data_IF_018840628753
#
_entry.id   IF_018840628753
#
_cell.length_a   1.000
_cell.length_b   1.000
_cell.length_c   1.000
_cell.angle_alpha   90.00
_cell.angle_beta   90.00
_cell.angle_gamma   90.00
#
_symmetry.space_group_name_H-M   'P 1'
#
loop_
_entity.id
_entity.type
_entity.pdbx_description
1 polymer ?
#
# COMPACT_ATOMS: atom_id res chain seq x y z
N UNK A 1 7.83 -9.91 -13.60
CA UNK A 1 9.03 -9.24 -13.29
C UNK A 1 9.09 -8.36 -12.52
N UNK A 2 9.91 -8.04 -11.19
CA UNK A 2 9.81 -7.27 -10.38
C UNK A 2 9.63 -5.63 -10.48
N UNK A 3 8.96 -5.25 -9.81
CA UNK A 3 8.86 -3.92 -9.93
C UNK A 3 10.20 -2.90 -9.80
N UNK A 4 9.71 -1.68 -10.39
CA UNK A 4 11.07 -0.42 -10.34
C UNK A 4 11.18 -0.43 -8.68
N UNK A 5 12.00 -0.60 -8.71
CA UNK A 5 12.59 -0.09 -6.65
C UNK A 5 12.14 1.30 -6.47
N UNK A 6 10.98 1.24 -5.42
CA UNK A 6 10.87 2.26 -4.64
C UNK A 6 11.21 2.16 -2.68
N UNK A 7 12.27 3.15 -3.34
CA UNK A 7 13.16 3.05 -1.74
C UNK A 7 12.24 4.43 -0.64
N UNK A 8 11.63 3.27 0.91
CA UNK A 8 10.93 4.58 1.53
C UNK A 8 11.78 5.45 2.30
N UNK A 9 12.77 5.18 2.19
CA UNK A 9 13.50 5.31 3.57
C UNK A 9 14.33 5.17 4.41
N UNK A 10 15.38 5.22 5.24
CA UNK A 10 15.99 4.19 6.35
C UNK A 10 14.93 3.84 7.25
N UNK A 11 15.05 2.70 7.54
CA UNK A 11 14.26 2.01 8.79
C UNK A 11 15.86 1.49 9.96
N UNK A 12 16.51 2.11 10.47
CA UNK A 12 17.36 1.78 11.74
C UNK A 12 16.61 2.12 13.06
N UNK A 13 15.82 2.70 13.38
CA UNK A 13 15.45 3.10 14.43
C UNK A 13 14.36 2.05 14.48
N UNK A 14 13.96 1.21 15.93
CA UNK A 14 13.22 0.76 16.75
C UNK A 14 11.75 1.61 16.28
N UNK A 15 10.78 0.72 16.18
CA UNK A 15 9.44 0.76 15.25
C UNK A 15 8.80 0.11 15.97
N UNK A 16 7.75 0.46 16.78
CA UNK A 16 6.47 -0.25 17.02
C UNK A 16 5.24 -0.66 16.30
N UNK A 17 4.53 -2.11 15.83
CA UNK A 17 3.84 -1.92 14.72
C UNK A 17 2.33 -1.44 15.86
N UNK A 18 1.77 -0.44 15.57
CA UNK A 18 0.36 0.06 16.81
C UNK A 18 -0.64 -1.34 16.95
N UNK A 19 -0.95 -1.41 17.99
CA UNK A 19 -2.11 -2.84 18.70
C UNK A 19 -3.61 -2.56 17.62
N UNK A 20 -3.77 -1.35 17.18
CA UNK A 20 -4.86 -1.12 16.30
C UNK A 20 -4.95 -1.62 14.78
N UNK A 21 -3.42 -1.64 14.47
CA UNK A 21 -3.31 -2.21 12.94
C UNK A 21 -3.14 -3.30 12.97
N UNK A 22 -3.57 -4.28 14.19
CA UNK A 22 -3.49 -5.92 14.24
C UNK A 22 -4.90 -6.40 14.08
N UNK A 23 -5.97 -5.54 13.74
CA UNK A 23 -7.73 -5.86 14.36
C UNK A 23 -8.08 -5.87 12.58
N UNK A 24 -7.93 -7.47 12.32
CA UNK A 24 -7.76 -7.73 10.35
C UNK A 24 -9.74 -6.65 10.00
N UNK A 25 -9.46 -6.24 9.23
CA UNK A 25 -11.10 -5.38 8.28
C UNK A 25 -11.46 -7.03 8.09
N UNK A 26 -13.23 -7.17 7.86
CA UNK A 26 -13.71 -8.36 7.09
C UNK A 26 -14.58 -7.36 6.15
N UNK A 27 -14.61 -7.82 4.92
CA UNK A 27 -15.50 -6.94 3.61
C UNK A 27 -16.79 -7.51 3.78
N UNK A 28 -17.05 -8.52 4.21
CA UNK A 28 -18.51 -8.85 4.96
C UNK A 28 -18.80 -10.13 5.65
N UNK A 29 -19.85 -10.59 6.43
CA UNK A 29 -20.20 -10.95 7.51
C UNK A 29 -19.53 -12.68 7.02
N UNK A 30 -19.79 -12.90 5.53
CA UNK A 30 -19.60 -14.34 5.16
C UNK A 30 -18.13 -14.54 4.09
N UNK A 31 -17.60 -13.47 4.43
CA UNK A 31 -16.15 -13.34 3.68
C UNK A 31 -14.88 -13.60 4.11
N UNK A 32 -13.92 -14.98 3.79
CA UNK A 32 -13.01 -15.21 4.60
C UNK A 32 -12.01 -14.60 4.06
N UNK A 33 -11.54 -13.70 3.73
CA UNK A 33 -10.80 -12.61 3.37
C UNK A 33 -10.80 -11.31 4.54
N UNK A 34 -9.91 -11.14 5.38
CA UNK A 34 -9.60 -10.16 6.17
C UNK A 34 -8.49 -9.69 6.24
N UNK A 35 -7.95 -8.01 6.52
CA UNK A 35 -7.03 -7.36 6.25
C UNK A 35 -6.85 -6.30 7.64
N UNK A 36 -5.23 -6.42 7.96
CA UNK A 36 -4.73 -5.97 8.77
C UNK A 36 -4.07 -4.55 8.15
N UNK A 37 -4.18 -3.12 8.82
CA UNK A 37 -3.22 -2.28 8.81
C UNK A 37 -4.29 -1.24 8.00
N UNK A 38 -5.34 -1.27 8.02
CA UNK A 38 -7.24 -0.76 7.34
C UNK A 38 -7.20 0.05 8.50
N UNK A 39 -7.82 1.37 7.41
CA UNK A 39 -8.86 2.22 8.52
C UNK A 39 -10.02 2.12 7.55
N UNK A 40 -11.20 3.06 8.58
CA UNK A 40 -12.46 2.95 7.76
C UNK A 40 -12.31 4.55 7.44
N UNK A 41 -12.97 5.21 6.17
CA UNK A 41 -13.09 6.28 5.34
C UNK A 41 -14.26 6.44 3.98
N UNK A 42 -13.65 7.28 3.43
CA UNK A 42 -14.26 7.24 2.10
C UNK A 42 -13.38 7.16 0.88
N UNK A 43 -13.92 5.74 0.35
CA UNK A 43 -12.79 5.30 -0.15
C UNK A 43 -13.75 4.77 -1.57
N UNK A 44 -13.83 5.27 -2.90
CA UNK A 44 -14.34 4.99 -4.07
C UNK A 44 -14.51 3.85 -4.78
N UNK A 45 -13.16 3.16 -4.63
CA UNK A 45 -12.68 2.01 -5.04
C UNK A 45 -13.47 0.66 -4.72
N UNK A 46 -14.17 0.65 -3.37
CA UNK A 46 -15.13 -0.20 -2.57
C UNK A 46 -16.26 0.69 -1.75
N UNK A 47 -16.92 -0.21 -2.31
CA UNK A 47 -18.47 0.15 -1.15
C UNK A 47 -18.34 0.35 0.31
N UNK A 48 -17.47 -0.65 1.00
CA UNK A 48 -17.52 -0.63 2.60
C UNK A 48 -16.71 0.66 2.78
N UNK A 49 -15.84 1.52 1.90
CA UNK A 49 -15.32 2.20 3.13
C UNK A 49 -13.98 2.04 3.47
N UNK A 50 -13.43 0.92 2.68
CA UNK A 50 -12.01 0.67 3.51
C UNK A 50 -10.77 0.94 2.79
N UNK A 51 -10.19 1.73 3.85
CA UNK A 51 -8.43 2.38 3.10
C UNK A 51 -7.46 1.96 3.90
N UNK A 52 -6.39 1.77 3.11
CA UNK A 52 -5.03 1.65 3.87
C UNK A 52 -4.47 2.43 4.62
N UNK A 53 -4.40 2.16 6.24
CA UNK A 53 -4.04 3.31 7.39
C UNK A 53 -2.51 3.14 6.95
N UNK A 54 -1.91 4.74 6.70
CA UNK A 54 -0.64 5.24 6.10
C UNK A 54 0.11 5.32 7.76
N UNK A 55 -0.73 4.72 8.95
CA UNK A 55 0.47 4.83 10.45
C UNK A 55 0.31 3.53 10.62
N UNK A 56 -0.14 2.45 10.19
CA UNK A 56 0.89 0.66 9.63
C UNK A 56 1.55 0.63 9.24
N UNK A 57 2.51 1.77 8.74
CA UNK A 57 3.83 1.55 8.25
C UNK A 57 4.81 2.40 8.84
N UNK A 58 5.60 1.67 8.56
CA UNK A 58 7.17 2.32 9.33
C UNK A 58 7.17 4.12 8.89
N UNK A 59 7.64 4.50 9.40
CA UNK A 59 7.60 5.76 8.91
C UNK A 59 8.86 6.41 7.77
N UNK A 60 8.11 6.87 6.58
CA UNK A 60 8.60 6.82 5.19
C UNK A 60 8.79 8.35 4.59
N UNK A 61 9.91 8.38 3.55
CA UNK A 61 10.20 9.97 3.51
C UNK A 61 8.64 10.14 2.41
N UNK A 62 8.53 11.47 2.95
CA UNK A 62 7.21 12.49 2.89
C UNK A 62 7.50 12.91 1.43
N UNK A 63 7.85 12.80 0.65
CA UNK A 63 7.27 12.75 -0.68
C UNK A 63 7.04 11.68 -1.35
N UNK A 64 6.61 10.33 -0.73
CA UNK A 64 6.05 9.06 -1.06
C UNK A 64 4.94 9.21 -0.28
N UNK A 65 3.82 9.18 -1.42
CA UNK A 65 2.03 8.99 -1.22
C UNK A 65 2.22 7.82 -1.23
N UNK A 66 1.15 7.23 -0.07
CA UNK A 66 0.21 6.20 0.02
C UNK A 66 -0.14 5.57 -1.44
N UNK A 67 -0.12 4.30 -1.70
CA UNK A 67 -0.83 3.77 -2.35
C UNK A 67 -2.46 2.72 -1.86
N UNK A 68 -2.67 1.91 -2.71
CA UNK A 68 -3.65 0.97 -2.01
C UNK A 68 -2.66 -0.44 -0.89
N UNK A 69 -2.64 0.22 0.50
CA UNK A 69 -1.70 -1.01 0.97
C UNK A 69 -2.11 -2.23 0.79
N UNK A 70 -1.38 -3.16 1.58
CA UNK A 70 -1.53 -4.35 0.81
C UNK A 70 -1.06 -5.12 -0.19
N UNK A 71 -0.29 -4.17 -1.08
CA UNK A 71 0.10 -3.88 -2.79
C UNK A 71 1.50 -3.81 -2.80
N UNK A 72 2.06 -3.50 -1.31
CA UNK A 72 3.70 -3.15 -1.34
C UNK A 72 3.52 -1.44 -1.62
N UNK A 73 4.44 -0.60 -0.51
CA UNK A 73 5.11 0.72 -0.81
C UNK A 73 5.85 0.43 -1.21
N UNK A 74 6.81 -0.42 -1.00
CA UNK A 74 8.24 -0.28 -1.17
C UNK A 74 9.35 -0.96 -0.87
N UNK A 75 10.28 -0.63 -0.27
CA UNK A 75 11.54 -1.44 0.63
C UNK A 75 12.46 0.06 1.42
N UNK A 76 12.35 -0.14 2.59
CA UNK A 76 12.93 0.21 3.20
C UNK A 76 14.98 0.16 3.61
N UNK A 77 16.01 0.99 2.95
CA UNK A 77 16.85 0.90 2.94
C UNK A 77 17.88 2.31 3.32
N UNK A 78 19.35 2.18 4.83
CA UNK A 78 19.47 0.66 5.08
C UNK A 78 18.12 0.21 6.18
N UNK A 79 18.05 -0.97 6.47
CA UNK A 79 17.05 -1.53 7.59
C UNK A 79 17.67 -2.85 7.68
N UNK A 80 17.64 -3.43 8.55
CA UNK A 80 17.98 -4.77 8.89
C UNK A 80 17.64 -6.03 9.92
N UNK A 81 16.48 -5.00 10.74
CA UNK A 81 15.91 -5.57 12.35
C UNK A 81 14.52 -5.22 11.57
N UNK A 82 13.65 -6.15 11.83
CA UNK A 82 12.02 -5.72 11.91
C UNK A 82 11.62 -5.25 12.47
N UNK A 83 10.07 -4.73 12.22
CA UNK A 83 9.79 -3.71 13.47
C UNK A 83 9.41 -4.47 14.72
N UNK A 84 9.15 -4.17 15.75
CA UNK A 84 8.41 -4.80 16.80
C UNK A 84 6.98 -5.42 16.74
N UNK A 85 6.39 -6.26 16.74
CA UNK A 85 5.59 -7.17 16.47
C UNK A 85 5.32 -8.11 15.41
N UNK A 86 6.80 -7.34 14.40
CA UNK A 86 6.89 -8.62 13.25
C UNK A 86 8.26 -9.32 13.41
N UNK A 87 8.20 -10.93 13.03
CA UNK A 87 9.56 -11.06 12.31
C UNK A 87 10.27 -11.47 11.26
N UNK A 88 11.14 -12.08 10.99
CA UNK A 88 11.95 -12.62 9.36
C UNK A 88 10.84 -13.69 9.04
N UNK A 89 10.08 -13.58 8.26
CA UNK A 89 9.48 -14.61 7.64
C UNK A 89 10.06 -15.12 5.96
N UNK A 90 10.52 -14.06 5.65
CA UNK A 90 11.28 -14.45 4.17
C UNK A 90 12.35 -13.34 4.33
N UNK A 91 13.67 -14.28 3.26
CA UNK A 91 15.15 -13.86 3.21
C UNK A 91 15.27 -14.01 1.53
N UNK A 92 16.22 -13.12 1.21
CA UNK A 92 17.24 -13.16 0.29
C UNK A 92 18.23 -12.55 -0.18
N UNK A 93 19.60 -12.61 -0.86
CA UNK A 93 20.50 -12.39 -0.80
C UNK A 93 20.34 -11.71 -2.84
N UNK A 94 20.77 -11.03 -3.11
CA UNK A 94 20.94 -10.92 -4.42
C UNK A 94 19.39 -11.14 -5.01
N UNK A 95 19.48 -11.23 -6.54
CA UNK A 95 17.69 -11.23 -7.39
C UNK A 95 18.09 -12.79 -7.28
N UNK A 96 18.40 -13.78 -7.07
CA UNK A 96 18.40 -15.12 -7.57
C UNK A 96 18.31 -15.85 -6.19
N UNK A 97 18.98 -15.50 -5.29
CA UNK A 97 19.13 -16.45 -3.83
C UNK A 97 18.45 -16.18 -2.76
N UNK A 98 17.47 -16.65 -2.91
CA UNK A 98 16.09 -16.78 -1.62
C UNK A 98 14.68 -18.01 -1.36
N UNK A 99 14.32 -17.49 -0.38
CA UNK A 99 12.86 -18.00 -0.37
C UNK A 99 11.62 -17.64 -0.54
N UNK A 100 11.89 -16.46 -1.01
CA UNK A 100 10.75 -15.50 -1.76
C UNK A 100 10.49 -14.79 -2.68
N UNK A 101 9.95 -14.79 -3.39
CA UNK A 101 10.29 -13.68 -4.63
C UNK A 101 9.77 -12.18 -4.74
N UNK A 102 10.67 -11.26 -3.74
CA UNK A 102 10.50 -9.65 -3.50
C UNK A 102 9.68 -8.99 -4.60
N UNK A 103 8.89 -8.67 -4.51
CA UNK A 103 8.01 -7.41 -5.53
C UNK A 103 8.82 -6.52 -6.11
N UNK A 104 10.18 -5.96 -5.03
CA UNK A 104 10.76 -4.84 -5.74
C UNK A 104 11.97 -5.57 -6.08
N UNK A 105 13.04 -5.14 -6.78
CA UNK A 105 14.15 -6.02 -7.58
C UNK A 105 15.04 -5.53 -6.36
N UNK A 106 15.76 -6.75 -6.07
CA UNK A 106 17.37 -6.55 -5.27
C UNK A 106 18.21 -6.56 -6.28
N UNK A 107 19.33 -6.00 -5.69
CA UNK A 107 20.69 -5.80 -6.33
C UNK A 107 21.67 -7.41 -5.72
N UNK A 108 22.27 -7.30 -6.22
CA UNK A 108 23.45 -7.93 -6.15
C UNK A 108 24.06 -8.76 -4.82
N UNK A 109 24.49 -7.52 -4.45
CA UNK A 109 25.20 -7.34 -3.25
C UNK A 109 24.40 -6.55 -2.17
N UNK A 110 22.80 -6.89 -2.10
CA UNK A 110 21.93 -6.59 -1.09
C UNK A 110 21.41 -7.93 -0.32
N UNK A 111 21.51 -7.61 1.11
CA UNK A 111 20.51 -8.79 1.58
C UNK A 111 19.36 -8.56 1.97
N UNK A 112 18.11 -9.20 1.89
CA UNK A 112 16.34 -8.63 1.98
C UNK A 112 16.29 -9.59 2.99
N UNK A 113 15.12 -8.85 3.87
CA UNK A 113 14.41 -9.59 5.11
C UNK A 113 13.26 -8.86 4.72
N UNK A 114 12.07 -9.84 4.02
CA UNK A 114 10.43 -9.90 4.54
C UNK A 114 9.89 -9.83 6.01
N UNK A 115 9.90 -8.72 6.47
CA UNK A 115 8.89 -8.82 7.58
C UNK A 115 7.74 -9.38 7.93
N UNK A 116 6.77 -9.97 8.60
CA UNK A 116 5.76 -10.25 9.07
C UNK A 116 5.15 -10.15 10.42
N UNK A 117 3.67 -10.13 10.55
CA UNK A 117 3.52 -9.82 12.20
C UNK A 117 4.10 -11.37 12.45
N UNK A 118 3.72 -11.64 14.02
CA UNK A 118 4.48 -13.10 14.46
C UNK A 118 2.77 -13.80 14.27
N UNK A 119 3.73 -15.16 13.28
CA UNK A 119 2.81 -16.51 12.93
C UNK A 119 1.83 -15.67 11.77
N UNK A 120 2.76 -15.17 10.93
CA UNK A 120 2.13 -14.83 9.26
C UNK A 120 3.78 -15.51 8.41
N UNK A 121 3.25 -15.47 7.49
CA UNK A 121 4.18 -16.12 6.24
C UNK A 121 4.41 -15.26 4.81
N UNK A 122 4.82 -15.31 4.54
CA UNK A 122 5.18 -14.19 3.16
C UNK A 122 4.64 -14.72 2.09
N UNK A 123 3.91 -13.79 1.36
CA UNK A 123 2.69 -14.30 0.35
C UNK A 123 2.95 -13.49 -0.90
N UNK A 124 2.13 -13.82 -1.93
CA UNK A 124 1.87 -12.99 -2.95
C UNK A 124 0.76 -13.57 -3.88
N UNK A 125 -0.39 -13.36 -3.07
CA UNK A 125 -1.38 -13.69 -3.94
C UNK A 125 -1.93 -12.56 -5.07
N UNK A 126 -1.94 -13.07 -6.28
CA UNK A 126 -1.91 -12.22 -7.32
C UNK A 126 -1.01 -11.14 -7.94
N UNK A 127 -0.02 -11.10 -6.89
CA UNK A 127 0.99 -9.95 -8.00
C UNK A 127 1.87 -8.99 -6.75
N UNK A 128 1.21 -8.51 -5.26
CA UNK A 128 1.74 -7.88 -4.92
C UNK A 128 2.56 -8.59 -3.56
N UNK A 129 3.66 -8.08 -2.85
CA UNK A 129 4.01 -9.03 -1.84
C UNK A 129 2.95 -8.57 0.04
N UNK A 130 2.89 -9.48 0.10
CA UNK A 130 1.53 -9.44 1.78
C UNK A 130 2.35 -10.20 2.82
N UNK A 131 1.77 -10.23 3.90
CA UNK A 131 2.00 -11.67 4.59
C UNK A 131 0.48 -12.24 5.27
N UNK A 132 0.40 -13.24 5.10
CA UNK A 132 -0.88 -14.31 5.29
C UNK A 132 -0.44 -14.95 6.57
N UNK A 133 -1.95 -15.33 6.71
CA UNK A 133 -1.96 -17.10 8.35
C UNK A 133 -3.38 -17.01 8.18
N UNK A 134 -3.95 -18.11 8.53
CA UNK A 134 -5.06 -18.89 8.15
C UNK A 134 -5.78 -18.78 9.99
N UNK A 135 -7.03 -18.05 10.31
CA UNK A 135 -7.14 -18.29 11.60
C UNK A 135 -8.54 -19.47 11.53
N UNK A 136 -8.55 -20.52 11.89
CA UNK A 136 -9.75 -21.68 11.82
C UNK A 136 -10.44 -22.09 13.02
N UNK A 137 -9.99 -21.58 14.57
CA UNK A 137 -10.40 -21.86 15.56
C UNK A 137 -10.07 -20.50 17.01
N UNK A 138 -11.40 -20.23 17.55
CA UNK A 138 -11.31 -19.18 18.66
C UNK A 138 -11.99 -18.37 18.55
N UNK A 139 -11.55 -17.37 19.12
CA UNK A 139 -12.27 -15.86 19.13
C UNK A 139 -11.41 -14.95 18.30
N UNK A 140 -11.54 -14.71 17.97
CA UNK A 140 -10.94 -13.12 17.14
C UNK A 140 -11.63 -11.61 16.65
N UNK A 141 -10.59 -10.86 17.22
CA UNK A 141 -11.49 -9.43 17.03
C UNK A 141 -11.11 -9.34 15.41
N UNK A 142 -12.26 -8.29 15.01
CA UNK A 142 -12.98 -8.19 13.57
C UNK A 142 -12.97 -6.78 13.43
N UNK A 143 -12.78 -5.65 12.72
CA UNK A 143 -13.41 -5.11 12.07
C UNK A 143 -14.65 -5.11 11.00
N UNK A 144 -15.29 -4.10 11.02
CA UNK A 144 -15.80 -4.01 9.63
C UNK A 144 -16.33 -2.36 9.50
N UNK A 145 -16.25 -1.66 8.10
CA UNK A 145 -16.63 -0.56 8.20
C UNK A 145 -17.99 -0.23 7.95
N UNK A 146 -18.76 0.88 8.91
CA UNK A 146 -20.33 1.14 8.26
C UNK A 146 -20.18 2.71 8.82
N UNK A 147 -20.98 3.14 7.73
CA UNK A 147 -20.63 4.99 7.96
C UNK A 147 -19.32 5.93 8.23
N UNK A 148 -18.23 5.23 7.52
CA UNK A 148 -17.20 5.73 7.60
C UNK A 148 -16.41 5.68 8.75
N UNK A 149 -16.83 5.20 10.07
CA UNK A 149 -16.30 4.43 11.01
C UNK A 149 -16.05 3.01 11.24
N UNK A 150 -15.05 2.56 12.03
CA UNK A 150 -14.87 1.33 12.49
C UNK A 150 -15.73 0.86 13.80
N UNK A 151 -16.35 -0.21 13.15
CA UNK A 151 -17.01 -1.25 13.78
C UNK A 151 -16.45 -2.08 14.18
N UNK A 152 -16.11 -2.68 15.83
CA UNK A 152 -15.41 -3.99 16.75
C UNK A 152 -16.51 -4.92 16.55
N UNK A 153 -16.30 -5.89 16.23
CA UNK A 153 -17.22 -7.66 16.47
C UNK A 153 -16.12 -8.47 16.88
N UNK A 154 -16.63 -9.99 17.24
CA UNK A 154 -16.01 -10.43 17.61
C UNK A 154 -16.26 -11.68 16.95
N UNK A 155 -15.53 -12.86 16.15
CA UNK A 155 -16.17 -13.41 15.11
C UNK A 155 -15.00 -15.00 16.23
N UNK A 156 -16.28 -15.92 16.21
CA UNK A 156 -15.48 -16.78 16.82
C UNK A 156 -15.84 -18.21 15.68
N UNK A 157 -14.02 -18.72 15.78
CA UNK A 157 -14.47 -19.98 14.84
C UNK A 157 -13.89 -21.53 15.02
N UNK A 158 -14.92 -22.61 14.08
CA UNK A 158 -15.64 -21.93 12.48
C UNK A 158 -16.98 -21.52 13.24
N UNK A 159 -17.60 -20.76 12.56
CA UNK A 159 -18.88 -20.09 12.54
C UNK A 159 -20.42 -20.21 11.66
N UNK A 160 -21.26 -20.64 11.93
CA UNK A 160 -22.42 -20.80 10.80
C UNK A 160 -23.06 -19.69 11.02
N UNK A 161 -22.90 -18.69 9.82
CA UNK A 161 -23.19 -17.65 9.52
C UNK A 161 -25.02 -17.24 8.99
N UNK A 162 -26.24 -17.10 9.19
CA UNK A 162 -27.23 -17.11 8.95
C UNK A 162 -27.71 -15.92 8.25
N UNK A 163 -27.76 -15.34 7.04
CA UNK A 163 -28.26 -13.92 6.68
C UNK A 163 -29.66 -14.31 5.94
N UNK A 164 -30.73 -13.80 5.80
CA UNK A 164 -32.17 -13.90 5.25
C UNK A 164 -32.56 -15.00 4.14
N UNK A 165 -31.12 -15.19 3.67
CA UNK A 165 -31.50 -16.21 1.95
C UNK A 165 -30.25 -16.94 1.83
N UNK A 166 -29.45 -17.07 2.77
CA UNK A 166 -28.45 -18.05 2.98
C UNK A 166 -28.09 -18.29 4.26
N UNK A 167 -27.20 -19.89 4.30
CA UNK A 167 -26.14 -20.15 5.46
C UNK A 167 -24.97 -20.34 5.15
N UNK A 168 -24.46 -19.81 5.64
CA UNK A 168 -22.59 -20.23 5.81
C UNK A 168 -22.00 -20.87 6.19
N UNK A 169 -21.05 -21.46 6.17
CA UNK A 169 -20.31 -22.13 7.53
C UNK A 169 -18.69 -21.67 6.56
N UNK A 170 -18.28 -20.92 7.59
CA UNK A 170 -16.79 -20.52 8.57
C UNK A 170 -16.23 -21.36 8.94
N UNK A 171 -15.28 -22.53 8.15
CA UNK A 171 -13.81 -23.15 8.67
C UNK A 171 -12.87 -22.55 9.29
N UNK A 172 -12.49 -21.41 8.87
CA UNK A 172 -11.74 -20.56 8.59
C UNK A 172 -11.64 -18.95 7.97
N UNK A 173 -10.87 -18.40 8.51
CA UNK A 173 -10.63 -16.93 7.56
C UNK A 173 -9.00 -16.53 7.43
N UNK A 174 -8.80 -16.40 5.78
CA UNK A 174 -7.32 -15.90 5.23
C UNK A 174 -6.95 -14.58 6.12
N UNK A 175 -6.00 -14.35 6.71
CA UNK A 175 -5.93 -12.94 6.82
C UNK A 175 -4.64 -12.35 6.39
N UNK A 176 -5.17 -11.20 5.68
CA UNK A 176 -3.70 -10.68 5.00
C UNK A 176 -2.77 -9.80 5.63
N UNK A 177 -2.17 -8.88 5.62
CA UNK A 177 -1.37 -7.85 6.62
C UNK A 177 0.24 -7.53 5.88
N UNK A 178 0.79 -6.13 6.21
CA UNK A 178 1.13 -5.06 5.03
C UNK A 178 2.51 -6.27 5.53
N UNK A 179 3.61 -6.34 4.52
CA UNK A 179 4.15 -7.53 4.65
C UNK A 179 5.83 -5.94 4.42
N UNK A 180 6.67 -5.43 5.01
CA UNK A 180 7.94 -5.09 5.21
C UNK A 180 9.11 -5.48 5.34
N UNK A 181 9.52 -5.03 3.60
CA UNK A 181 10.76 -4.98 2.87
C UNK A 181 11.93 -4.23 3.54
N UNK A 182 12.79 -4.84 3.80
CA UNK A 182 14.35 -4.86 4.69
C UNK A 182 15.48 -4.72 3.62
N UNK A 183 15.89 -3.87 3.43
CA UNK A 183 17.19 -3.99 2.40
C UNK A 183 18.63 -3.34 3.01
N UNK A 184 19.54 -4.14 2.79
CA UNK A 184 20.86 -3.99 3.85
C UNK A 184 22.54 -4.60 3.24
N UNK A 185 22.94 -3.96 2.91
CA UNK A 185 24.08 -4.22 2.89
C UNK A 185 24.96 -4.82 3.76
N UNK A 186 26.10 -5.40 3.94
CA UNK A 186 27.39 -5.64 4.99
C UNK A 186 27.72 -4.51 5.82
N UNK A 187 28.22 -3.72 5.08
CA UNK A 187 28.47 -2.10 5.73
C UNK A 187 27.32 -1.43 6.45
N UNK A 188 26.36 -1.53 6.33
CA UNK A 188 25.08 -0.71 6.49
C UNK A 188 24.83 -1.61 8.37
N UNK A 189 25.18 -2.49 8.61
CA UNK A 189 25.75 -3.12 9.51
C UNK A 189 26.57 -2.33 11.09
N UNK A 190 27.40 -2.16 10.54
CA UNK A 190 28.44 -1.10 11.02
C UNK A 190 27.54 0.07 11.08
N UNK A 191 26.82 0.78 11.07
CA UNK A 191 26.24 2.18 11.64
C UNK A 191 25.43 1.97 12.34
N UNK A 192 24.90 0.56 12.67
CA UNK A 192 23.60 0.52 14.01
C UNK A 192 24.92 0.31 15.38
N UNK A 193 26.14 0.37 15.74
CA UNK A 193 26.95 0.48 16.22
C UNK A 193 27.22 1.92 16.45
N UNK A 194 27.34 2.99 15.95
CA UNK A 194 27.18 4.12 16.15
C UNK A 194 26.22 5.21 17.00
N UNK A 195 25.57 4.34 17.84
CA UNK A 195 24.50 5.42 18.76
C UNK A 195 24.90 5.22 20.03
N UNK A 196 26.23 4.73 20.06
CA UNK A 196 27.02 5.06 21.94
C UNK A 196 27.63 5.84 22.28
N UNK A 197 26.98 6.82 22.99
CA UNK A 197 27.51 8.43 23.52
C UNK A 197 28.49 8.39 24.13
N UNK A 198 29.59 8.18 22.88
CA UNK A 198 31.33 8.44 23.87
C UNK A 198 31.08 10.05 24.57
N UNK A 199 30.69 9.49 25.97
CA UNK A 199 31.66 10.47 26.95
C UNK A 199 32.67 10.63 26.62
N UNK A 200 33.35 11.98 25.87
CA UNK A 200 34.90 12.19 26.35
C UNK A 200 35.21 12.83 27.47
N UNK A 201 35.43 11.66 28.61
CA UNK A 201 36.16 12.40 29.72
C UNK A 201 37.37 12.55 29.17
N UNK A 202 37.46 14.16 28.91
CA UNK A 202 38.78 15.10 29.09
C UNK A 202 39.06 15.29 30.35
N UNK A 203 40.45 14.54 30.80
CA UNK A 203 41.05 14.84 32.24
C UNK A 203 41.74 16.04 31.67
N UNK A 204 41.28 16.90 32.23
CA UNK A 204 42.30 18.03 32.30
C UNK A 204 43.02 18.35 33.48
N UNK A 205 44.68 18.57 33.45
CA UNK A 205 45.51 19.27 34.81
C UNK A 205 45.12 20.20 35.17
N UNK A 206 45.13 20.61 36.47
CA UNK A 206 44.32 21.47 37.53
C UNK A 206 45.56 23.08 37.26
N UNK A 207 45.19 24.16 36.71
CA UNK A 207 45.85 25.60 37.50
C UNK A 207 44.58 26.45 37.82
N UNK A 208 45.06 27.06 38.41
CA UNK A 208 44.53 28.05 39.80
C UNK A 208 43.57 29.50 39.08
N UNK A 209 42.38 29.99 39.68
CA UNK A 209 42.11 31.27 40.16
C UNK A 209 41.14 31.90 39.02
N UNK A 210 40.04 32.33 39.57
CA UNK A 210 39.35 33.85 39.16
C UNK A 210 37.69 33.51 39.11
N UNK A 211 36.87 33.83 40.24
CA UNK A 211 35.70 34.13 40.16
C UNK A 211 35.03 34.72 38.92
N UNK A 212 34.45 34.34 38.31
CA UNK A 212 33.24 34.88 37.44
C UNK A 212 31.86 34.20 37.36
N UNK A 213 30.60 34.98 37.68
CA UNK A 213 29.20 35.12 37.62
C UNK A 213 28.99 34.40 36.05
N UNK A 214 28.13 33.47 35.92
CA UNK A 214 27.68 33.18 34.45
C UNK A 214 26.13 33.32 35.03
N UNK A 215 25.41 34.17 34.54
CA UNK A 215 24.02 34.12 34.16
C UNK A 215 23.54 33.55 33.19
N UNK A 216 22.64 32.37 33.47
CA UNK A 216 21.86 31.78 32.36
C UNK A 216 21.17 32.39 31.07
N UNK A 217 21.35 32.61 30.05
CA UNK A 217 20.79 33.23 28.79
C UNK A 217 20.37 32.58 28.09
N UNK A 218 18.80 32.17 28.32
CA UNK A 218 18.12 31.18 27.28
C UNK A 218 18.43 31.67 25.73
N UNK A 219 18.88 31.52 24.74
CA UNK A 219 18.65 31.41 23.66
C UNK A 219 17.79 30.64 22.67
N UNK A 220 16.59 31.31 22.19
CA UNK A 220 15.50 31.18 21.38
C UNK A 220 16.26 31.28 20.10
N UNK A 221 16.84 30.44 19.16
CA UNK A 221 16.67 30.55 17.63
C UNK A 221 15.78 30.73 16.52
N UNK A 222 15.13 32.33 16.87
CA UNK A 222 14.84 32.47 15.50
C UNK A 222 15.32 32.74 13.92
N UNK A 223 15.21 32.10 12.86
CA UNK A 223 15.67 32.96 11.47
C UNK A 223 15.77 34.13 11.14
N UNK A 224 17.01 34.44 11.10
CA UNK A 224 17.34 35.82 10.64
C UNK A 224 16.36 36.56 9.57
N UNK A 225 16.44 37.86 10.13
CA UNK A 225 15.44 38.82 9.38
C UNK A 225 15.17 38.75 7.85
N UNK A 226 16.45 38.57 7.35
CA UNK A 226 17.05 38.13 5.84
C UNK A 226 16.15 36.99 5.04
N UNK A 227 16.01 36.05 5.95
CA UNK A 227 15.52 34.64 5.54
C UNK A 227 13.90 34.94 5.52
N UNK A 228 12.93 35.60 6.77
CA UNK A 228 11.97 36.23 6.60
C UNK A 228 11.85 37.24 5.08
N UNK A 229 12.28 37.62 5.04
CA UNK A 229 12.34 38.81 4.05
C UNK A 229 12.18 38.25 2.52
N UNK A 230 13.31 37.28 2.03
CA UNK A 230 13.51 36.70 1.15
C UNK A 230 11.94 35.87 0.89
N UNK A 231 11.33 35.08 1.85
CA UNK A 231 10.08 34.57 1.36
C UNK A 231 9.14 34.90 1.07
N UNK A 232 8.77 36.30 1.85
CA UNK A 232 7.51 36.98 1.23
C UNK A 232 7.53 37.43 -0.05
N UNK A 233 8.89 38.11 -0.74
CA UNK A 233 8.88 38.34 -2.01
C UNK A 233 8.46 37.27 -3.25
N UNK A 234 9.13 36.45 -2.87
CA UNK A 234 9.15 35.27 -3.65
C UNK A 234 7.63 34.40 -4.13
N UNK A 235 6.90 34.74 -3.20
CA UNK A 235 5.59 33.93 -3.11
C UNK A 235 4.43 35.03 -4.15
N UNK A 236 4.83 36.73 -3.61
CA UNK A 236 3.43 37.21 -4.41
C UNK A 236 4.04 37.33 -5.71
N UNK A 237 5.12 37.31 -6.55
CA UNK A 237 5.64 37.08 -7.68
C UNK A 237 4.66 35.91 -8.57
N UNK A 238 5.06 34.75 -8.16
CA UNK A 238 4.20 33.35 -8.08
C UNK A 238 2.89 33.57 -8.24
N UNK A 239 2.43 33.78 -7.45
CA UNK A 239 1.11 33.54 -6.99
C UNK A 239 0.75 34.78 -7.94
N UNK A 240 0.47 35.78 -8.53
CA UNK A 240 -0.17 37.05 -9.52
C UNK A 240 0.24 35.93 -10.36
N UNK A 241 1.55 35.76 -11.31
CA UNK A 241 1.27 34.73 -12.12
C UNK A 241 0.38 33.75 -12.31
N UNK A 242 -0.04 33.05 -11.58
CA UNK A 242 -0.56 32.08 -11.20
C UNK A 242 -1.96 32.47 -11.94
N UNK A 243 -2.62 33.51 -10.67
CA UNK A 243 -4.03 34.13 -11.31
C UNK A 243 -4.13 34.72 -12.58
N UNK A 244 -2.96 35.44 -13.03
CA UNK A 244 -2.96 36.16 -14.51
C UNK A 244 -3.51 34.93 -15.34
N UNK A 245 -2.41 33.54 -15.68
CA UNK A 245 -2.68 32.80 -16.41
C UNK A 245 -4.26 32.13 -16.15
N UNK A 246 -5.02 31.74 -14.87
CA UNK A 246 -6.15 31.27 -14.66
C UNK A 246 -6.93 32.05 -15.15
N UNK A 247 -7.20 33.40 -15.32
CA UNK A 247 -8.23 33.88 -15.75
C UNK A 247 -8.04 34.40 -17.29
N UNK A 248 -6.59 34.28 -17.65
CA UNK A 248 -6.53 34.24 -19.31
C UNK A 248 -7.21 32.97 -19.54
N UNK A 249 -7.19 31.83 -19.32
CA UNK A 249 -7.53 30.55 -19.39
C UNK A 249 -8.64 30.59 -19.55
N UNK A 250 -9.68 31.21 -18.42
CA UNK A 250 -10.79 31.29 -18.28
C UNK A 250 -11.51 31.87 -19.21
N UNK A 251 -10.81 33.01 -19.52
CA UNK A 251 -11.38 34.28 -21.02
C UNK A 251 -11.39 33.88 -22.01
N UNK A 252 -10.42 32.65 -22.42
CA UNK A 252 -10.32 32.14 -23.66
C UNK A 252 -11.45 31.30 -24.06
N UNK A 253 -11.85 30.06 -22.74
CA UNK A 253 -12.78 29.21 -22.93
C UNK A 253 -14.22 30.23 -23.18
N UNK A 254 -14.65 31.29 -22.33
CA UNK A 254 -16.05 32.44 -22.82
C UNK A 254 -16.13 32.60 -24.10
N UNK A 255 -14.61 32.64 -24.88
CA UNK A 255 -15.19 33.06 -26.19
C UNK A 255 -15.46 32.02 -27.45
N UNK A 256 -15.33 30.52 -27.34
CA UNK A 256 -15.54 29.39 -27.87
C UNK A 256 -17.00 28.97 -28.18
N UNK A 257 -18.22 29.90 -27.52
CA UNK A 257 -19.39 29.81 -27.90
C UNK A 257 -20.35 30.90 -28.63
N UNK A 258 -20.69 30.34 -29.40
CA UNK A 258 -21.66 30.88 -30.71
C UNK A 258 -22.36 29.78 -31.33
N UNK A 259 -23.50 29.66 -31.47
CA UNK A 259 -23.83 28.44 -32.25
C UNK A 259 -24.13 28.63 -33.96
N UNK A 260 -23.91 27.25 -34.75
CA UNK A 260 -24.22 27.59 -36.02
C UNK A 260 -25.00 26.02 -35.85
N UNK A 261 -26.49 26.13 -37.11
CA UNK A 261 -27.94 25.63 -37.30
C UNK A 261 -27.23 24.26 -38.41
N UNK A 262 -28.22 23.64 -37.97
CA UNK A 262 -29.06 22.95 -39.00
C UNK A 262 -28.75 23.25 -41.13
N UNK A 263 -29.04 22.00 -41.22
CA UNK A 263 -29.46 22.38 -43.10
C UNK A 263 -28.55 21.67 -43.93
N UNK A 264 -28.16 20.52 -44.86
CA UNK A 264 -29.08 20.32 -45.68
C UNK A 264 -28.59 18.66 -46.21
N UNK A 265 -29.86 17.75 -46.29
CA UNK A 265 -29.68 16.64 -47.04
C UNK A 265 -29.56 16.77 -48.54
N UNK A 266 -28.95 15.92 -49.07
CA UNK A 266 -29.24 15.38 -50.85
C UNK A 266 -28.37 13.98 -51.12
N UNK A 267 -29.04 13.12 -51.49
CA UNK A 267 -28.38 11.73 -52.38
C UNK A 267 -27.69 12.47 -53.51
N UNK A 268 -26.96 11.82 -54.10
CA UNK A 268 -27.08 10.68 -55.31
C UNK A 268 -26.59 9.44 -55.57
N UNK A 269 -27.43 9.12 -56.54
CA UNK A 269 -27.33 7.24 -56.39
C UNK A 269 -26.82 6.92 -58.03
N UNK A 270 -25.92 6.20 -58.14
CA UNK A 270 -25.74 5.34 -59.11
C UNK A 270 -24.38 5.18 -59.37
N UNK A 271 -23.81 3.48 -59.32
CA UNK A 271 -23.14 2.82 -60.10
C UNK A 271 -23.38 1.66 -59.88
N UNK A 272 -24.49 0.25 -60.39
CA UNK A 272 -24.62 -0.90 -60.61
C UNK A 272 -23.36 -1.70 -61.14
N UNK A 273 -23.52 -3.13 -60.31
CA UNK A 273 -23.18 -4.11 -61.11
C UNK A 273 -22.11 -5.33 -60.45
N UNK A 274 -22.57 -5.53 -59.35
CA UNK A 274 -22.51 -7.50 -59.23
C UNK A 274 -23.04 -7.75 -57.96
N UNK A 275 -23.91 -8.72 -58.44
CA UNK A 275 -24.78 -9.73 -57.41
C UNK A 275 -23.38 -10.94 -57.39
N UNK A 276 -23.56 -11.46 -56.09
CA UNK A 276 -24.85 -12.11 -55.68
C UNK A 276 -24.03 -13.05 -54.17
N UNK A 277 -24.79 -13.01 -53.10
CA UNK A 277 -25.18 -14.20 -52.18
C UNK A 277 -24.10 -15.30 -51.67
N UNK A 278 -24.17 -14.62 -49.97
CA UNK A 278 -23.62 -15.71 -49.00
C UNK A 278 -24.36 -15.22 -47.95
N UNK A 279 -25.78 -15.80 -47.58
CA UNK A 279 -26.27 -16.04 -46.15
C UNK A 279 -26.13 -17.43 -45.73
N UNK A 280 -25.16 -17.68 -44.35
CA UNK A 280 -25.33 -18.94 -44.07
C UNK A 280 -25.76 -18.88 -42.23
N UNK A 281 -26.30 -19.64 -41.85
CA UNK A 281 -26.49 -19.63 -40.47
C UNK A 281 -25.30 -20.52 -39.53
N UNK A 282 -25.72 -20.31 -38.51
CA UNK A 282 -24.29 -21.30 -37.62
C UNK A 282 -24.70 -22.52 -37.56
N UNK A 283 -24.04 -23.39 -37.45
CA UNK A 283 -24.23 -24.89 -37.61
C UNK A 283 -25.08 -25.46 -36.22
N UNK A 284 -25.90 -25.76 -35.93
CA UNK A 284 -26.36 -26.72 -34.85
C UNK A 284 -25.81 -28.42 -35.15
N UNK A 285 -25.30 -28.36 -34.01
CA UNK A 285 -25.07 -29.80 -33.34
C UNK A 285 -26.26 -30.36 -32.75
N UNK A 286 -26.83 -31.97 -33.61
CA UNK A 286 -27.45 -33.02 -33.18
C UNK A 286 -26.60 -33.48 -31.34
N UNK A 287 -27.93 -33.69 -30.46
CA UNK A 287 -27.42 -34.11 -29.29
C UNK A 287 -26.69 -35.72 -28.98
N UNK A 288 -25.11 -36.16 -28.59
CA UNK A 288 -24.88 -36.90 -28.21
C UNK A 288 -25.70 -37.62 -27.41
N UNK A 289 -26.20 -38.99 -27.62
CA UNK A 289 -26.67 -40.27 -26.74
C UNK A 289 -25.72 -40.43 -26.49
N UNK A 290 -25.82 -41.00 -24.81
CA UNK A 290 -24.84 -41.49 -24.33
C UNK A 290 -25.56 -43.23 -23.78
N UNK A 291 -24.61 -44.16 -24.77
CA UNK A 291 -25.42 -45.79 -25.01
C UNK A 291 -25.10 -45.89 -23.80
N UNK A 292 -25.39 -46.12 -22.45
CA UNK A 292 -25.95 -47.31 -21.66
C UNK A 292 -25.78 -49.04 -21.53
N UNK A 293 -24.76 -49.17 -21.90
CA UNK A 293 -24.45 -50.73 -22.12
C UNK A 293 -23.84 -51.23 -20.95
N UNK A 294 -24.20 -51.72 -20.31
CA UNK A 294 -23.69 -52.58 -18.54
C UNK A 294 -22.63 -53.16 -18.87
N UNK A 295 -21.79 -53.21 -17.82
CA UNK A 295 -21.08 -53.97 -17.42
C UNK A 295 -20.67 -54.59 -15.89
N UNK A 296 -21.84 -55.26 -15.62
CA UNK A 296 -21.09 -55.96 -14.05
C UNK A 296 -19.94 -56.50 -14.48
N UNK A 297 -19.46 -56.93 -13.79
CA UNK A 297 -18.16 -57.56 -13.28
C UNK A 297 -18.50 -58.14 -11.52
N UNK A 298 -18.39 -59.37 -10.91
CA UNK A 298 -18.13 -59.41 -9.54
C UNK A 298 -16.57 -60.09 -9.39
N UNK A 299 -16.23 -60.01 -8.25
CA UNK A 299 -15.42 -60.59 -7.74
C UNK A 299 -14.03 -58.97 -7.27
#
# INVERSE_FOLDING_TARGET
MPSARMNLGPLTTEWKYPDRCTVPVTDCSTCTNAWQGQTCGNNKDNTQGVLDDTDCWPPRKSSITAGNAVNGWGFYSPAFECPQGYETACTATGPETGNFNFQFSIQDDERVIGCCPSGYTCAQPGGPQTCTTIASRGSLQVASCSKQKTVLNWLTLPATVTDETSTVSLDGITIFAPMIQLNYREKDLSLSSGSTRSTTTVSVPAETGTSQSFSDGSSSGGLSTGAKAGIGAGVGVVGLAIIGAAFYLWRRRKRATLPAAELETKEDTKNAGSVLNYGSPPPQYPPVELDATNSRHEM
#
